data_IF_849440259294
#
_entry.id   IF_849440259294
#
_cell.length_a   1.000
_cell.length_b   1.000
_cell.length_c   1.000
_cell.angle_alpha   90.00
_cell.angle_beta   90.00
_cell.angle_gamma   90.00
#
_symmetry.space_group_name_H-M   'P 1'
#
loop_
_entity.id
_entity.type
_entity.pdbx_description
1 polymer ?
#
# COMPACT_ATOMS: atom_id res chain seq x y z
N UNK A 1 36.68 30.37 -30.60
CA UNK A 1 37.37 30.20 -29.76
C UNK A 1 36.65 29.84 -28.47
N UNK A 2 35.51 30.77 -28.90
CA UNK A 2 34.71 30.06 -27.29
C UNK A 2 33.68 28.52 -27.25
N UNK A 3 34.00 28.27 -28.64
CA UNK A 3 33.34 26.88 -29.07
C UNK A 3 33.62 25.43 -28.41
N UNK A 4 35.34 25.59 -27.86
CA UNK A 4 35.89 24.89 -27.12
C UNK A 4 35.63 24.82 -25.59
N UNK A 5 35.86 26.15 -25.44
CA UNK A 5 35.25 26.44 -23.67
C UNK A 5 33.90 25.99 -23.32
N UNK A 6 32.86 26.17 -24.68
CA UNK A 6 31.98 25.46 -24.07
C UNK A 6 31.54 24.11 -24.15
N UNK A 7 32.35 23.31 -24.84
CA UNK A 7 32.81 22.10 -24.59
C UNK A 7 33.46 21.33 -23.66
N UNK A 8 34.33 22.15 -23.35
CA UNK A 8 35.14 21.85 -21.89
C UNK A 8 34.33 21.91 -20.58
N UNK A 9 33.44 22.87 -20.50
CA UNK A 9 32.61 23.29 -19.51
C UNK A 9 30.97 22.44 -19.55
N UNK A 10 30.68 21.78 -20.69
CA UNK A 10 29.64 20.36 -20.70
C UNK A 10 29.92 19.52 -20.15
N UNK A 11 31.46 18.76 -20.82
CA UNK A 11 32.31 17.95 -20.64
C UNK A 11 32.22 17.41 -19.01
N UNK A 12 32.61 18.52 -18.53
CA UNK A 12 33.19 19.06 -17.01
C UNK A 12 31.73 18.71 -16.18
N UNK A 13 29.97 19.43 -16.73
CA UNK A 13 29.50 19.75 -16.15
C UNK A 13 28.71 17.74 -15.68
N UNK A 14 28.41 17.10 -17.35
CA UNK A 14 28.50 15.69 -17.34
C UNK A 14 29.43 14.94 -16.45
N UNK A 15 30.23 14.97 -16.32
CA UNK A 15 31.12 13.90 -15.71
C UNK A 15 30.71 14.56 -14.15
N UNK A 16 30.61 15.59 -13.59
CA UNK A 16 30.01 16.08 -12.51
C UNK A 16 29.31 14.88 -12.00
N UNK A 17 27.85 14.91 -12.65
CA UNK A 17 26.72 14.50 -12.85
C UNK A 17 26.31 12.85 -12.81
N UNK A 18 27.33 12.19 -13.39
CA UNK A 18 27.54 10.90 -13.63
C UNK A 18 28.38 10.58 -12.56
N UNK A 19 29.33 11.42 -11.94
CA UNK A 19 29.56 10.76 -10.69
C UNK A 19 28.56 10.45 -9.38
N UNK A 20 28.68 11.43 -9.27
CA UNK A 20 27.26 11.76 -8.19
C UNK A 20 26.21 10.82 -8.27
N UNK A 21 25.69 10.26 -9.94
CA UNK A 21 25.09 9.04 -10.15
C UNK A 21 25.60 8.04 -9.45
N UNK A 22 26.57 7.75 -10.31
CA UNK A 22 27.18 6.47 -9.92
C UNK A 22 27.79 6.51 -8.25
N UNK A 23 27.79 7.60 -7.23
CA UNK A 23 27.69 7.05 -5.76
C UNK A 23 26.79 6.93 -5.54
N UNK A 24 25.16 7.62 -5.64
CA UNK A 24 24.11 7.30 -5.18
C UNK A 24 23.84 5.96 -5.17
N UNK A 25 24.16 5.38 -6.59
CA UNK A 25 23.98 4.01 -7.25
C UNK A 25 25.19 3.19 -5.90
N UNK A 26 26.02 3.12 -5.90
CA UNK A 26 26.68 2.29 -4.94
C UNK A 26 26.37 2.60 -3.66
N UNK A 27 25.57 3.87 -3.14
CA UNK A 27 25.00 4.01 -1.77
C UNK A 27 24.55 3.29 -1.36
N UNK A 28 23.58 3.25 -2.81
CA UNK A 28 21.84 2.59 -2.83
C UNK A 28 22.34 0.83 -2.51
N UNK A 29 23.16 0.64 -3.49
CA UNK A 29 23.72 -1.30 -3.65
C UNK A 29 24.08 -1.36 -2.47
N UNK A 30 25.02 -0.34 -1.64
CA UNK A 30 25.88 -0.59 -0.24
C UNK A 30 24.56 -1.35 1.02
N UNK A 31 23.52 0.11 1.12
CA UNK A 31 22.81 0.09 1.62
C UNK A 31 21.73 -1.41 1.30
N UNK A 32 21.25 -1.31 0.11
CA UNK A 32 20.29 -2.71 0.27
C UNK A 32 20.95 -3.93 0.81
N UNK A 33 22.53 -3.76 -0.38
CA UNK A 33 23.41 -5.15 0.38
C UNK A 33 23.14 -5.76 1.86
N UNK A 34 23.39 -4.12 2.61
CA UNK A 34 23.91 -4.10 4.00
C UNK A 34 22.44 -4.09 4.68
N UNK A 35 20.91 -4.25 4.24
CA UNK A 35 19.89 -4.57 4.40
C UNK A 35 19.34 -5.83 4.46
N UNK A 36 19.86 -6.54 3.47
CA UNK A 36 19.55 -7.94 3.09
C UNK A 36 20.39 -8.71 3.81
N UNK A 37 21.60 -8.35 3.86
CA UNK A 37 22.41 -8.92 5.21
C UNK A 37 22.77 -9.25 6.79
N UNK A 38 21.58 -8.03 7.00
CA UNK A 38 21.21 -7.45 8.52
C UNK A 38 20.72 -8.29 9.06
N UNK A 39 19.51 -9.48 8.47
CA UNK A 39 18.45 -9.99 9.12
C UNK A 39 17.21 -9.67 9.47
N UNK A 40 17.36 -8.11 8.89
CA UNK A 40 15.98 -7.39 8.89
C UNK A 40 14.50 -7.77 8.13
N UNK A 41 15.43 -8.24 6.79
CA UNK A 41 14.22 -8.96 6.01
C UNK A 41 13.90 -10.43 6.74
N UNK A 42 14.44 -11.45 7.41
CA UNK A 42 14.21 -12.27 8.44
C UNK A 42 13.23 -11.67 9.35
N UNK A 43 13.39 -11.11 9.81
CA UNK A 43 12.75 -10.41 10.80
C UNK A 43 11.20 -9.84 10.15
N UNK A 44 11.37 -9.02 9.22
CA UNK A 44 10.15 -8.72 8.56
C UNK A 44 9.59 -9.79 8.35
N UNK A 45 9.83 -10.89 7.80
CA UNK A 45 9.25 -12.17 7.24
C UNK A 45 8.69 -12.68 8.67
N UNK A 46 9.62 -12.92 9.08
CA UNK A 46 8.85 -13.46 10.64
C UNK A 46 7.76 -12.80 11.24
N UNK A 47 8.00 -11.25 11.42
CA UNK A 47 6.50 -10.33 11.72
C UNK A 47 5.00 -10.92 10.73
N UNK A 48 5.58 -11.01 9.21
CA UNK A 48 4.40 -11.46 8.67
C UNK A 48 3.84 -12.60 8.61
N UNK A 49 4.75 -13.72 8.65
CA UNK A 49 4.35 -14.68 8.96
C UNK A 49 3.52 -15.26 10.73
N UNK A 50 4.31 -14.09 11.62
CA UNK A 50 3.51 -14.51 12.72
C UNK A 50 1.97 -14.43 12.81
N UNK A 51 1.47 -14.17 12.13
CA UNK A 51 -0.07 -13.69 12.44
C UNK A 51 -0.43 -15.10 11.97
N UNK A 52 -0.05 -15.04 11.01
CA UNK A 52 -0.64 -16.59 10.39
C UNK A 52 -0.28 -18.17 10.89
N UNK A 53 0.97 -18.05 11.57
CA UNK A 53 0.93 -18.81 12.76
C UNK A 53 0.29 -18.74 13.84
N UNK A 54 -0.17 -17.89 14.55
CA UNK A 54 -0.86 -17.65 15.57
C UNK A 54 -2.29 -18.30 15.13
N UNK A 55 -2.85 -17.94 14.30
CA UNK A 55 -4.33 -18.41 13.78
C UNK A 55 -3.92 -19.65 13.32
N UNK A 56 -3.24 -20.70 13.23
CA UNK A 56 -3.17 -21.66 13.18
C UNK A 56 -3.45 -22.56 13.95
N UNK A 57 -2.36 -22.27 15.07
CA UNK A 57 -2.16 -22.32 16.70
C UNK A 57 -4.03 -22.55 16.99
N UNK A 58 -4.32 -21.37 17.07
CA UNK A 58 -5.25 -21.48 17.41
C UNK A 58 -6.56 -22.25 16.99
N UNK A 59 -6.43 -22.51 15.65
CA UNK A 59 -7.35 -23.56 14.74
C UNK A 59 -7.20 -24.91 15.29
N UNK A 60 -5.88 -25.06 15.74
CA UNK A 60 -5.12 -26.81 15.90
C UNK A 60 -5.95 -26.73 17.40
N UNK A 61 -5.49 -25.78 18.16
CA UNK A 61 -6.07 -25.78 19.68
C UNK A 61 -7.79 -25.96 19.66
N UNK A 62 -8.21 -25.04 19.19
CA UNK A 62 -9.63 -25.54 18.97
C UNK A 62 -10.36 -27.00 18.35
N UNK A 63 -9.27 -27.65 17.51
CA UNK A 63 -9.96 -28.92 16.76
C UNK A 63 -9.68 -30.19 17.81
N UNK A 64 -8.71 -29.75 18.53
CA UNK A 64 -8.29 -30.74 20.25
C UNK A 64 -8.97 -31.17 20.34
N UNK A 65 -9.86 -29.75 20.72
CA UNK A 65 -10.82 -29.50 22.31
C UNK A 65 -12.14 -30.14 21.05
N UNK A 66 -12.46 -29.90 19.84
CA UNK A 66 -13.27 -30.62 19.31
C UNK A 66 -13.68 -32.57 19.59
N UNK A 67 -12.22 -32.95 19.28
CA UNK A 67 -12.26 -34.30 19.23
C UNK A 67 -12.17 -34.82 20.56
N UNK A 68 -12.60 -33.89 22.29
CA UNK A 68 -12.43 -34.52 23.52
C UNK A 68 -13.97 -34.55 23.15
N UNK A 69 -14.68 -36.10 23.66
CA UNK A 69 -16.21 -36.33 23.52
C UNK A 69 -16.62 -35.77 24.64
N UNK A 70 -16.32 -35.03 26.43
CA UNK A 70 -16.84 -34.50 26.83
C UNK A 70 -17.33 -32.77 26.80
N UNK A 71 -17.26 -32.66 25.86
CA UNK A 71 -18.03 -31.15 25.30
C UNK A 71 -19.34 -31.66 25.04
N UNK A 72 -20.41 -30.19 25.46
CA UNK A 72 -21.63 -30.49 25.19
C UNK A 72 -22.07 -29.79 23.64
N UNK A 73 -23.21 -30.44 22.46
CA UNK A 73 -23.78 -30.51 21.73
C UNK A 73 -23.56 -28.70 21.00
N UNK A 74 -23.75 -28.19 21.98
CA UNK A 74 -24.21 -26.76 21.89
C UNK A 74 -22.83 -26.20 21.71
N UNK A 75 -21.58 -26.47 22.55
CA UNK A 75 -20.36 -26.04 22.53
C UNK A 75 -19.74 -26.49 21.20
N UNK A 76 -19.61 -27.96 21.03
CA UNK A 76 -19.04 -28.28 20.23
C UNK A 76 -19.81 -27.30 18.64
N UNK A 77 -20.89 -27.26 18.71
CA UNK A 77 -21.44 -26.53 17.33
C UNK A 77 -20.88 -24.54 17.48
N UNK A 78 -20.29 -24.04 18.60
CA UNK A 78 -20.07 -23.10 18.86
C UNK A 78 -18.28 -23.11 18.08
N UNK A 79 -17.98 -24.20 18.97
CA UNK A 79 -16.38 -24.56 18.32
C UNK A 79 -16.28 -24.31 16.81
N UNK A 80 -16.71 -25.56 16.16
CA UNK A 80 -17.36 -25.33 14.72
C UNK A 80 -17.50 -23.91 14.31
N UNK A 81 -18.14 -23.25 14.25
CA UNK A 81 -18.32 -22.04 13.74
C UNK A 81 -17.21 -21.28 14.12
N UNK A 82 -16.59 -21.31 14.76
CA UNK A 82 -15.52 -20.27 15.45
C UNK A 82 -14.43 -20.94 14.46
N UNK A 83 -13.86 -22.68 14.54
CA UNK A 83 -12.96 -23.07 13.74
C UNK A 83 -13.55 -22.20 11.59
N UNK A 84 -14.15 -22.87 11.33
CA UNK A 84 -14.72 -21.77 10.41
C UNK A 84 -14.51 -20.68 9.93
N UNK A 85 -15.04 -19.86 11.11
CA UNK A 85 -14.52 -18.30 10.81
C UNK A 85 -12.63 -18.27 11.23
N UNK A 86 -11.83 -18.81 11.83
CA UNK A 86 -10.93 -18.86 11.64
C UNK A 86 -10.16 -19.25 10.07
N UNK A 87 -10.79 -20.47 9.63
CA UNK A 87 -10.09 -20.95 8.49
C UNK A 87 -10.51 -19.91 6.91
N UNK A 88 -11.25 -19.17 7.25
CA UNK A 88 -12.11 -17.72 6.18
C UNK A 88 -11.26 -16.63 6.37
N UNK A 89 -10.81 -16.24 7.90
CA UNK A 89 -9.90 -15.00 7.92
C UNK A 89 -8.08 -15.65 7.81
N UNK A 90 -8.09 -17.17 7.34
CA UNK A 90 -6.55 -17.49 7.11
C UNK A 90 -6.68 -17.46 5.42
N UNK A 91 -7.46 -17.93 4.73
CA UNK A 91 -7.36 -18.08 3.58
C UNK A 91 -7.55 -16.82 2.74
N UNK A 92 -8.72 -16.04 3.37
CA UNK A 92 -8.95 -14.78 2.78
C UNK A 92 -7.38 -13.74 3.08
N UNK A 93 -7.14 -14.03 4.02
CA UNK A 93 -5.71 -12.78 4.79
C UNK A 93 -6.18 -11.68 5.77
N UNK A 94 -7.33 -11.86 6.14
CA UNK A 94 -8.05 -10.34 6.67
C UNK A 94 -8.07 -10.31 8.13
N UNK A 95 -8.81 -9.53 8.57
CA UNK A 95 -8.91 -9.65 10.45
C UNK A 95 -10.19 -9.21 10.49
N UNK A 96 -11.54 -9.56 9.44
CA UNK A 96 -12.88 -9.50 9.32
C UNK A 96 -13.58 -10.44 10.19
N UNK A 97 -14.27 -10.03 11.22
CA UNK A 97 -15.00 -11.24 12.12
C UNK A 97 -16.34 -11.85 11.64
N UNK A 98 -16.29 -10.85 10.96
CA UNK A 98 -18.17 -11.05 10.33
C UNK A 98 -18.04 -12.37 9.82
N UNK A 99 -18.78 -13.52 9.79
CA UNK A 99 -18.76 -15.07 9.25
C UNK A 99 -19.25 -14.78 7.99
N UNK A 100 -20.86 -14.05 8.05
CA UNK A 100 -21.17 -13.50 6.57
C UNK A 100 -20.62 -12.65 5.71
N UNK A 101 -19.84 -11.59 6.32
CA UNK A 101 -18.78 -10.76 4.93
C UNK A 101 -17.67 -12.11 4.67
N UNK A 102 -17.39 -12.72 5.36
CA UNK A 102 -16.35 -13.30 4.95
C UNK A 102 -16.67 -14.52 3.92
N UNK A 103 -18.10 -15.45 4.32
CA UNK A 103 -18.62 -15.95 3.39
C UNK A 103 -18.94 -15.41 1.99
N UNK A 104 -19.41 -14.20 2.03
CA UNK A 104 -20.04 -13.55 0.86
C UNK A 104 -18.17 -13.29 -0.01
N UNK A 105 -17.36 -12.62 0.60
CA UNK A 105 -15.95 -12.19 0.01
C UNK A 105 -15.29 -13.74 -0.41
N UNK A 106 -15.45 -14.73 -0.19
CA UNK A 106 -15.32 -16.35 -0.87
C UNK A 106 -15.37 -16.40 -1.75
N UNK A 107 -16.94 -16.07 -2.26
CA UNK A 107 -17.43 -16.34 -3.78
C UNK A 107 -16.62 -15.59 -4.77
N UNK A 108 -15.89 -14.80 -4.55
CA UNK A 108 -14.76 -14.10 -5.68
C UNK A 108 -14.25 -14.43 -6.25
N UNK A 109 -14.38 -14.77 -8.19
CA UNK A 109 -13.37 -15.59 -8.74
C UNK A 109 -11.76 -14.98 -8.58
N UNK A 110 -11.56 -13.59 -8.52
CA UNK A 110 -10.43 -13.15 -7.49
C UNK A 110 -10.48 -13.09 -6.57
N UNK A 111 -10.41 -13.69 -5.40
CA UNK A 111 -9.92 -13.74 -4.57
C UNK A 111 -8.73 -12.46 -3.92
N UNK A 112 -7.37 -12.62 -4.26
CA UNK A 112 -6.45 -12.03 -3.87
C UNK A 112 -6.75 -10.25 -4.25
N UNK A 113 -7.20 -9.89 -5.31
CA UNK A 113 -7.42 -9.18 -5.88
C UNK A 113 -9.10 -8.37 -5.31
N UNK A 114 -10.18 -8.96 -4.78
CA UNK A 114 -11.12 -8.74 -4.41
C UNK A 114 -10.78 -8.36 -3.10
N UNK A 115 -10.02 -9.27 -2.12
CA UNK A 115 -9.62 -9.11 -1.12
C UNK A 115 -8.71 -7.46 -0.52
N UNK A 116 -7.80 -7.40 -1.30
CA UNK A 116 -6.78 -6.35 -1.43
C UNK A 116 -7.91 -4.81 -1.71
N UNK A 117 -8.70 -4.77 -2.73
CA UNK A 117 -10.10 -4.01 -2.87
C UNK A 117 -11.04 -3.47 -1.86
N UNK A 118 -11.37 -4.45 -0.88
CA UNK A 118 -12.28 -4.65 0.09
C UNK A 118 -11.45 -4.24 1.38
N UNK A 119 -10.48 -4.61 1.55
CA UNK A 119 -9.20 -4.29 2.70
C UNK A 119 -9.18 -2.37 2.45
N UNK A 120 -8.91 -2.16 1.31
CA UNK A 120 -8.80 -0.34 1.09
C UNK A 120 -10.24 0.22 1.06
N UNK A 121 -11.05 -0.28 0.83
CA UNK A 121 -12.81 0.42 0.65
C UNK A 121 -13.50 0.04 1.73
N UNK A 122 -13.26 -0.71 2.79
CA UNK A 122 -14.13 -1.09 3.78
C UNK A 122 -14.73 -0.61 4.47
N UNK A 123 -14.46 0.89 5.27
CA UNK A 123 -14.91 1.84 5.18
C UNK A 123 -16.20 2.72 4.47
N UNK A 124 -16.38 2.57 3.18
CA UNK A 124 -17.45 3.28 1.95
C UNK A 124 -18.36 2.00 2.13
N UNK A 125 -18.21 0.42 2.38
CA UNK A 125 -18.87 -0.67 1.87
C UNK A 125 -19.99 -0.70 3.39
N UNK A 126 -21.09 -1.17 3.09
CA UNK A 126 -22.14 -1.44 3.79
C UNK A 126 -22.72 -2.90 3.74
N UNK A 127 -22.71 -4.01 4.61
CA UNK A 127 -23.06 -5.01 4.05
C UNK A 127 -24.35 -4.97 4.60
N UNK A 128 -25.21 -5.66 3.40
CA UNK A 128 -26.68 -5.53 3.33
C UNK A 128 -27.18 -7.01 3.55
N UNK A 129 -27.27 -7.92 4.95
CA UNK A 129 -27.09 -9.18 5.15
C UNK A 129 -28.38 -9.78 4.12
N UNK A 130 -29.62 -8.91 3.93
CA UNK A 130 -30.77 -9.20 3.20
C UNK A 130 -30.79 -10.38 1.77
N UNK A 131 -29.57 -9.38 1.41
CA UNK A 131 -29.19 -9.73 -0.27
C UNK A 131 -28.00 -10.18 -0.74
N UNK A 132 -27.55 -11.00 0.83
CA UNK A 132 -26.37 -10.92 0.62
C UNK A 132 -25.16 -10.56 -0.05
N UNK A 133 -24.90 -8.95 -0.14
CA UNK A 133 -24.30 -8.34 -1.02
C UNK A 133 -23.95 -6.99 -0.44
N UNK A 134 -22.63 -6.50 -0.96
CA UNK A 134 -22.37 -4.85 -0.69
C UNK A 134 -22.98 -3.86 -1.32
N UNK A 135 -22.94 -2.80 -1.10
CA UNK A 135 -23.71 -1.70 -0.94
C UNK A 135 -23.17 -0.14 -0.97
N UNK A 136 -22.87 0.66 -1.58
CA UNK A 136 -22.18 1.76 -1.24
C UNK A 136 -23.05 2.16 0.18
N UNK A 137 -22.24 3.28 1.03
CA UNK A 137 -22.89 3.75 2.54
C UNK A 137 -23.80 4.77 1.90
N UNK A 138 -24.61 5.44 1.95
CA UNK A 138 -26.35 5.97 1.33
C UNK A 138 -25.78 7.44 1.05
N UNK A 139 -24.46 7.70 1.75
CA UNK A 139 -24.13 9.04 1.39
C UNK A 139 -23.28 9.24 0.08
N UNK A 140 -23.50 8.10 -0.65
CA UNK A 140 -22.93 8.37 -2.08
C UNK A 140 -23.52 7.93 -3.12
N UNK A 141 -24.19 8.49 -4.02
CA UNK A 141 -25.22 8.33 -4.99
C UNK A 141 -24.43 7.26 -5.83
N UNK A 142 -25.36 6.19 -6.41
CA UNK A 142 -24.45 5.26 -7.36
C UNK A 142 -24.37 5.25 -8.21
N UNK A 143 -25.12 6.09 -9.51
CA UNK A 143 -25.11 6.02 -10.81
C UNK A 143 -24.43 7.14 -11.53
N UNK A 144 -23.79 8.53 -10.78
CA UNK A 144 -23.63 9.29 -11.49
C UNK A 144 -21.84 8.98 -11.48
N UNK A 145 -21.16 8.34 -10.84
CA UNK A 145 -19.86 7.51 -9.97
C UNK A 145 -18.99 6.77 -10.87
N UNK A 146 -19.63 5.93 -11.69
CA UNK A 146 -18.72 4.99 -12.28
C UNK A 146 -17.99 5.28 -13.16
N UNK A 147 -18.76 6.17 -14.37
CA UNK A 147 -17.78 7.28 -15.10
C UNK A 147 -17.08 7.83 -14.52
N UNK A 148 -17.29 8.64 -13.49
CA UNK A 148 -16.41 9.51 -12.83
C UNK A 148 -15.17 8.76 -12.13
N UNK A 149 -15.22 7.61 -11.40
CA UNK A 149 -14.39 6.67 -11.19
C UNK A 149 -13.56 6.35 -11.97
N UNK A 150 -13.62 5.84 -13.09
CA UNK A 150 -12.99 5.00 -14.31
C UNK A 150 -11.76 6.54 -15.37
N UNK A 151 -12.46 7.79 -14.86
CA UNK A 151 -12.59 8.95 -15.41
C UNK A 151 -11.08 9.30 -14.54
N UNK A 152 -10.97 8.59 -13.21
CA UNK A 152 -10.17 9.14 -11.52
C UNK A 152 -9.45 8.32 -12.10
N UNK A 153 -9.53 7.20 -12.59
CA UNK A 153 -7.98 6.23 -13.18
C UNK A 153 -7.74 6.73 -13.55
N UNK A 154 -7.64 7.82 -15.01
CA UNK A 154 -6.64 8.42 -15.66
C UNK A 154 -5.92 9.72 -14.93
N UNK A 155 -6.41 9.81 -13.99
CA UNK A 155 -5.71 10.96 -12.78
C UNK A 155 -4.77 10.38 -12.31
N UNK A 156 -4.29 8.83 -12.03
CA UNK A 156 -3.11 8.54 -11.66
C UNK A 156 -1.91 8.48 -12.28
N UNK A 157 -1.95 8.95 -13.52
CA UNK A 157 -0.22 9.49 -13.92
C UNK A 157 -0.18 11.11 -13.39
N UNK A 158 -1.50 11.75 -13.44
CA UNK A 158 -1.40 13.02 -13.24
C UNK A 158 -0.22 13.40 -11.58
N UNK A 159 -1.11 12.81 -10.62
CA UNK A 159 -0.48 12.35 -9.03
C UNK A 159 0.39 11.89 -8.95
N UNK A 160 0.95 11.33 -10.20
CA UNK A 160 2.58 10.58 -10.21
C UNK A 160 3.28 11.67 -10.90
N UNK A 161 3.16 12.36 -11.52
CA UNK A 161 3.75 13.97 -11.50
C UNK A 161 3.85 14.83 -10.61
N UNK A 162 2.90 14.96 -9.57
CA UNK A 162 2.46 15.86 -8.93
C UNK A 162 3.65 15.47 -7.69
N UNK A 163 3.73 14.00 -7.56
CA UNK A 163 4.73 14.03 -6.44
C UNK A 163 6.23 14.24 -7.37
N UNK A 164 6.49 14.26 -8.62
CA UNK A 164 7.71 15.00 -9.31
C UNK A 164 7.79 16.67 -8.98
N UNK A 165 7.30 16.91 -8.83
CA UNK A 165 7.23 18.37 -8.64
C UNK A 165 8.15 19.33 -7.71
N UNK A 166 8.50 18.22 -6.37
CA UNK A 166 9.07 19.46 -5.19
C UNK A 166 10.77 18.90 -5.72
N UNK A 167 10.92 17.43 -6.20
CA UNK A 167 12.51 17.03 -7.32
C UNK A 167 12.27 18.08 -8.16
N UNK A 168 11.56 18.66 -9.09
CA UNK A 168 12.13 19.73 -9.91
C UNK A 168 12.08 20.41 -9.67
N UNK A 169 11.23 21.76 -8.50
CA UNK A 169 11.71 22.67 -7.57
C UNK A 169 13.24 22.91 -6.95
N UNK A 170 13.63 21.54 -6.74
CA UNK A 170 14.98 21.62 -5.95
C UNK A 170 16.16 21.19 -6.14
N UNK A 171 15.94 20.92 -7.40
CA UNK A 171 17.12 20.86 -8.82
C UNK A 171 16.75 22.48 -9.35
N UNK A 172 15.31 22.76 -9.82
CA UNK A 172 15.64 24.47 -10.37
C UNK A 172 16.23 25.29 -8.99
N UNK A 173 15.90 25.23 -7.69
CA UNK A 173 16.60 26.21 -6.76
C UNK A 173 17.83 25.77 -6.83
N UNK A 174 18.46 24.98 -6.50
CA UNK A 174 20.22 24.28 -6.74
C UNK A 174 21.09 24.78 -8.12
N UNK A 175 20.10 24.56 -9.14
CA UNK A 175 20.66 25.12 -10.65
C UNK A 175 20.54 26.79 -10.60
N UNK A 176 19.92 27.41 -10.12
CA UNK A 176 19.54 28.93 -10.17
C UNK A 176 20.45 29.42 -9.22
N UNK A 177 20.49 28.92 -8.16
CA UNK A 177 21.43 29.14 -7.09
C UNK A 177 23.22 28.57 -7.42
N UNK A 178 23.67 28.39 -8.03
CA UNK A 178 25.25 28.10 -8.57
C UNK A 178 26.12 29.22 -7.53
N UNK A 179 25.62 30.13 -6.54
CA UNK A 179 26.57 30.75 -6.27
C UNK A 179 26.83 30.61 -4.53
N UNK A 180 25.98 29.44 -3.98
CA UNK A 180 25.62 29.53 -3.18
C UNK A 180 26.98 28.76 -2.25
N UNK A 181 27.84 29.34 -1.89
CA UNK A 181 29.38 28.63 -1.84
C UNK A 181 28.77 27.40 -0.57
N UNK A 182 29.28 25.73 -0.81
CA UNK A 182 29.06 24.51 -0.36
C UNK A 182 29.21 24.57 1.09
N UNK A 183 29.86 25.50 1.82
CA UNK A 183 30.73 25.89 2.87
C UNK A 183 29.43 26.70 3.85
N UNK A 184 28.50 27.35 3.15
CA UNK A 184 27.50 28.12 4.41
C UNK A 184 26.86 26.91 5.01
N UNK A 185 26.88 27.26 6.54
CA UNK A 185 25.88 26.80 7.07
C UNK A 185 24.68 26.56 6.91
N UNK A 186 24.13 27.74 5.88
CA UNK A 186 22.78 27.61 5.57
C UNK A 186 22.57 26.26 4.46
N UNK A 187 23.66 25.40 3.64
CA UNK A 187 23.13 24.09 3.26
C UNK A 187 22.92 23.48 3.88
N UNK A 188 23.90 23.10 5.35
CA UNK A 188 23.33 21.91 6.39
C UNK A 188 21.80 22.08 7.37
N UNK A 189 21.35 23.18 7.06
CA UNK A 189 20.08 23.54 7.87
C UNK A 189 18.77 22.97 6.63
N UNK A 190 19.35 23.57 5.40
CA UNK A 190 18.47 23.85 4.58
C UNK A 190 17.86 21.93 3.69
N UNK A 191 18.82 21.37 3.87
CA UNK A 191 18.78 20.27 3.55
C UNK A 191 18.13 19.13 4.07
N UNK A 192 17.81 19.20 5.74
CA UNK A 192 16.92 18.32 6.57
C UNK A 192 15.94 18.85 6.39
N UNK A 193 15.30 20.39 6.28
CA UNK A 193 14.20 21.04 6.47
C UNK A 193 13.89 20.67 4.46
N UNK A 194 14.25 20.71 4.27
CA UNK A 194 13.74 20.23 2.57
C UNK A 194 13.51 19.02 2.61
N UNK A 195 14.48 18.27 3.18
CA UNK A 195 13.43 16.37 3.40
C UNK A 195 12.75 16.49 4.34
N UNK A 196 12.35 16.59 5.12
CA UNK A 196 10.83 16.95 6.41
C UNK A 196 9.96 17.31 5.62
N UNK A 197 10.11 18.48 4.63
CA UNK A 197 8.92 19.02 3.75
C UNK A 197 8.83 18.05 2.48
N UNK A 198 9.62 17.72 2.04
CA UNK A 198 9.11 16.12 1.15
C UNK A 198 8.78 15.45 1.76
N UNK A 199 8.68 14.81 2.58
CA UNK A 199 8.74 13.77 3.73
C UNK A 199 6.83 14.22 3.67
N UNK A 200 6.71 14.99 4.45
CA UNK A 200 5.17 15.45 4.46
C UNK A 200 4.62 15.52 3.34
N UNK A 201 5.04 16.19 1.96
CA UNK A 201 4.55 16.13 0.88
C UNK A 201 4.09 14.76 0.40
N UNK A 202 5.06 13.84 0.12
CA UNK A 202 4.78 12.46 -0.22
C UNK A 202 3.53 11.54 0.44
N UNK A 203 4.03 11.66 2.00
CA UNK A 203 3.04 11.47 3.03
C UNK A 203 1.46 12.19 2.23
N UNK A 204 1.53 13.20 2.35
CA UNK A 204 0.11 13.97 2.16
C UNK A 204 -0.70 13.86 0.70
N UNK A 205 0.40 13.10 -0.15
CA UNK A 205 0.01 13.05 -1.57
C UNK A 205 -0.54 12.05 -1.67
N UNK A 206 0.09 11.00 -0.72
CA UNK A 206 -0.30 9.35 -0.85
C UNK A 206 -1.37 9.26 0.04
N UNK A 207 -1.80 9.78 1.11
CA UNK A 207 -3.09 10.02 2.13
C UNK A 207 -4.06 10.86 1.10
N UNK A 208 -4.05 11.15 0.19
CA UNK A 208 -4.91 11.91 -0.76
C UNK A 208 -5.36 10.81 -1.94
N UNK A 209 -4.57 10.27 -2.54
CA UNK A 209 -4.63 8.90 -3.48
C UNK A 209 -5.31 8.22 -2.91
N UNK A 210 -4.81 7.85 -1.93
CA UNK A 210 -5.29 6.25 -0.82
C UNK A 210 -6.81 6.86 -0.73
N UNK A 211 -7.42 8.06 -0.39
CA UNK A 211 -9.06 8.43 -0.10
C UNK A 211 -9.63 8.23 -1.32
N UNK A 212 -8.54 9.15 -2.39
CA UNK A 212 -9.47 8.65 -3.73
C UNK A 212 -9.90 7.35 -4.72
N UNK A 213 -9.24 6.45 -4.24
CA UNK A 213 -8.80 5.26 -4.59
C UNK A 213 -9.76 4.38 -3.95
N UNK A 214 -10.23 4.69 -2.61
CA UNK A 214 -10.92 3.79 -1.43
C UNK A 214 -12.66 3.54 -2.74
N UNK A 215 -13.34 4.18 -3.30
CA UNK A 215 -14.40 4.96 -3.81
C UNK A 215 -14.06 4.10 -5.34
N UNK A 216 -12.89 4.02 -5.98
CA UNK A 216 -12.84 3.25 -6.90
C UNK A 216 -12.57 2.06 -6.86
N UNK A 217 -12.03 1.57 -6.13
CA UNK A 217 -12.29 -0.19 -5.25
C UNK A 217 -13.40 -0.36 -4.94
N UNK A 218 -13.71 0.32 -4.19
CA UNK A 218 -15.44 0.26 -3.75
C UNK A 218 -16.34 -0.77 -5.42
N UNK A 219 -16.23 0.05 -5.90
CA UNK A 219 -17.03 0.49 -7.15
C UNK A 219 -16.37 -1.09 -7.78
N UNK A 220 -15.25 -1.24 -8.08
CA UNK A 220 -14.65 -2.37 -9.02
C UNK A 220 -14.74 -3.50 -8.25
N UNK A 221 -14.73 -3.70 -7.24
CA UNK A 221 -15.41 -4.79 -6.57
C UNK A 221 -16.76 -5.00 -6.31
N UNK A 222 -17.08 -4.17 -6.67
CA UNK A 222 -19.03 -4.39 -6.60
C UNK A 222 -19.35 -5.56 -8.03
N UNK A 223 -18.36 -4.88 -8.91
CA UNK A 223 -18.63 -5.54 -10.44
C UNK A 223 -17.41 -6.92 -10.49
N UNK A 224 -16.69 -7.25 -9.41
CA UNK A 224 -16.19 -7.85 -9.39
C UNK A 224 -17.01 -9.49 -9.90
N UNK A 225 -16.54 -10.42 -10.70
CA UNK A 225 -17.22 -11.79 -10.85
C UNK A 225 -17.34 -12.66 -9.61
N UNK A 226 -18.31 -13.67 -9.51
CA UNK A 226 -18.51 -14.31 -8.90
C UNK A 226 -19.12 -15.24 -8.98
N UNK A 227 -18.12 -16.67 -8.21
CA UNK A 227 -18.93 -17.88 -8.17
C UNK A 227 -20.33 -18.20 -7.28
N UNK A 228 -21.64 -18.06 -8.36
CA UNK A 228 -22.62 -18.10 -7.84
C UNK A 228 -22.57 -19.53 -7.44
N UNK A 229 -22.60 -19.54 -6.10
CA UNK A 229 -23.18 -20.90 -5.38
C UNK A 229 -24.65 -20.85 -5.12
#
# INVERSE_FOLDING_TARGET
MDFLKDRHIINGLLGTYLGEFLIAILVLAFSYNYILKSGIIQHLFFVINFKSWKVKKEIEQITELLDNTELSETMKKNLKFRVKLLYLQLSLKTKETDLEILEYLSGYCDLNSAMKKYNRSKKKLVFVPQNQSFSLSPDYSFDQNFKKAQRRNSWIPFWYWVLTLPAIIWVLYLNNFKHFDSSSTNFFYSAPVTMILFTIWVFSVAFFLRHLLEKANAVELLHMERIEH
#
